data_IF_396646571630
#
_entry.id   IF_396646571630
#
_cell.length_a   1.000
_cell.length_b   1.000
_cell.length_c   1.000
_cell.angle_alpha   90.00
_cell.angle_beta   90.00
_cell.angle_gamma   90.00
#
_symmetry.space_group_name_H-M   'P 1'
#
loop_
_entity.id
_entity.type
_entity.pdbx_description
1 polymer ?
#
# COMPACT_ATOMS: atom_id res chain seq x y z
N UNK A 1 -0.49 27.03 -6.84
CA UNK A 1 -1.35 25.86 -5.62
C UNK A 1 -1.77 24.73 -6.34
N UNK A 2 -2.26 23.39 -6.43
CA UNK A 2 -2.77 22.59 -7.26
C UNK A 2 -4.35 23.04 -7.32
N UNK A 3 -4.69 22.63 -8.59
CA UNK A 3 -6.24 22.56 -8.71
C UNK A 3 -6.59 21.45 -8.11
N UNK A 4 -7.60 22.23 -6.73
CA UNK A 4 -7.91 21.40 -5.84
C UNK A 4 -9.21 20.05 -6.52
N UNK A 5 -9.00 18.97 -5.59
CA UNK A 5 -10.13 18.14 -5.97
C UNK A 5 -11.20 18.77 -5.63
N UNK A 6 -12.69 18.32 -6.34
CA UNK A 6 -13.74 18.98 -6.33
C UNK A 6 -14.48 18.63 -5.12
N UNK A 7 -15.25 18.93 -4.63
CA UNK A 7 -15.77 18.76 -2.84
C UNK A 7 -16.48 17.03 -3.06
N UNK A 8 -16.58 16.59 -4.48
CA UNK A 8 -17.36 15.08 -4.50
C UNK A 8 -16.22 14.35 -3.63
N UNK A 9 -15.26 14.77 -4.83
CA UNK A 9 -13.77 13.58 -4.95
C UNK A 9 -12.58 14.03 -3.29
N UNK A 10 -13.56 15.17 -2.37
CA UNK A 10 -12.86 15.53 -1.25
C UNK A 10 -13.81 14.24 -0.46
N UNK A 11 -15.19 14.27 -0.29
CA UNK A 11 -16.01 13.78 0.33
C UNK A 11 -15.63 12.24 -0.08
N UNK A 12 -15.68 11.63 -1.21
CA UNK A 12 -15.48 9.90 -1.37
C UNK A 12 -13.81 9.92 -0.63
N UNK A 13 -12.98 10.82 -0.47
CA UNK A 13 -11.50 10.23 -0.08
C UNK A 13 -11.77 9.74 1.02
N UNK A 14 -12.49 11.14 1.92
CA UNK A 14 -12.55 11.30 3.34
C UNK A 14 -13.75 9.77 3.76
N UNK A 15 -14.52 9.17 2.67
CA UNK A 15 -15.19 8.00 3.22
C UNK A 15 -14.60 7.01 3.07
N UNK A 16 -13.27 7.09 2.29
CA UNK A 16 -12.89 5.52 1.96
C UNK A 16 -11.96 5.92 3.79
N UNK A 17 -11.24 6.69 3.98
CA UNK A 17 -10.37 6.84 4.69
C UNK A 17 -11.13 6.23 6.29
N UNK A 18 -12.40 6.48 6.34
CA UNK A 18 -13.60 6.22 7.61
C UNK A 18 -14.25 4.99 7.64
N UNK A 19 -13.82 4.47 6.33
CA UNK A 19 -14.42 3.34 5.91
C UNK A 19 -13.11 2.08 6.50
N UNK A 20 -11.77 2.27 6.08
CA UNK A 20 -10.59 1.94 6.93
C UNK A 20 -10.59 2.15 8.05
N UNK A 21 -10.76 3.25 8.65
CA UNK A 21 -10.91 3.36 10.66
C UNK A 21 -11.73 2.38 10.94
N UNK A 22 -13.18 2.53 10.43
CA UNK A 22 -14.08 1.33 10.91
C UNK A 22 -13.46 0.27 10.90
N UNK A 23 -12.70 -0.59 9.96
CA UNK A 23 -12.21 -2.27 9.76
C UNK A 23 -11.09 -1.96 10.06
N UNK A 24 -9.98 -1.63 11.13
CA UNK A 24 -9.36 -1.83 11.67
C UNK A 24 -9.45 -2.60 12.50
N UNK A 25 -10.01 -2.01 13.53
CA UNK A 25 -10.93 -3.26 14.33
C UNK A 25 -10.99 -4.55 14.16
N UNK A 26 -11.55 -4.65 13.16
CA UNK A 26 -11.61 -6.11 12.68
C UNK A 26 -10.37 -6.87 12.68
N UNK A 27 -9.31 -6.33 11.54
CA UNK A 27 -7.96 -7.14 11.20
C UNK A 27 -7.11 -6.99 12.87
N UNK A 28 -7.06 -5.82 13.49
CA UNK A 28 -6.56 -5.44 14.73
C UNK A 28 -6.89 -6.85 15.76
N UNK A 29 -8.33 -7.23 16.00
CA UNK A 29 -8.68 -7.80 16.87
C UNK A 29 -8.34 -8.97 16.28
N UNK A 30 -7.94 -9.57 14.73
CA UNK A 30 -7.64 -11.10 14.01
C UNK A 30 -6.35 -11.57 14.73
N UNK A 31 -5.43 -10.37 14.26
CA UNK A 31 -3.90 -10.02 14.82
C UNK A 31 -3.45 -10.42 16.27
N UNK A 32 -4.36 -9.75 17.42
CA UNK A 32 -4.10 -9.67 18.68
C UNK A 32 -4.83 -10.59 19.69
N UNK A 33 -5.71 -11.66 18.64
CA UNK A 33 -6.56 -12.61 19.50
C UNK A 33 -7.45 -12.00 20.51
N UNK A 34 -8.02 -10.34 20.33
CA UNK A 34 -9.07 -9.49 21.17
C UNK A 34 -8.38 -9.12 21.82
N UNK A 35 -6.69 -8.35 22.08
CA UNK A 35 -6.34 -7.47 22.80
C UNK A 35 -5.77 -6.55 22.54
N UNK A 36 -5.97 -6.21 21.50
CA UNK A 36 -5.79 -4.73 20.53
C UNK A 36 -6.77 -4.42 19.95
N UNK A 37 -7.26 -3.08 19.73
CA UNK A 37 -8.33 -2.41 18.44
C UNK A 37 -7.33 -1.56 17.54
N UNK A 38 -6.45 -1.38 17.52
CA UNK A 38 -5.41 -0.99 16.74
C UNK A 38 -4.57 -1.49 16.00
N UNK A 39 -4.07 -1.26 14.58
CA UNK A 39 -3.31 -1.99 14.13
C UNK A 39 -1.88 -2.41 14.75
N UNK A 40 -1.28 -1.09 15.23
CA UNK A 40 0.31 -0.96 15.67
C UNK A 40 0.15 -1.46 17.04
N UNK A 41 -0.40 -1.48 18.00
CA UNK A 41 -0.65 -2.25 19.15
C UNK A 41 -0.71 -3.82 18.67
N UNK A 42 -1.62 -4.16 17.76
CA UNK A 42 -1.98 -5.51 17.66
C UNK A 42 -0.87 -6.39 16.66
N UNK A 43 0.28 -5.58 15.80
CA UNK A 43 1.52 -6.08 15.22
C UNK A 43 2.35 -6.18 16.52
N UNK A 44 2.71 -5.28 17.18
CA UNK A 44 3.14 -5.08 18.36
C UNK A 44 3.01 -6.59 19.30
N UNK A 45 1.89 -6.23 19.67
CA UNK A 45 1.61 -7.78 20.55
C UNK A 45 1.98 -8.81 20.23
N UNK A 46 1.91 -9.00 18.59
CA UNK A 46 1.89 -10.49 17.92
C UNK A 46 3.60 -10.47 18.39
N UNK A 47 4.72 -9.60 17.71
CA UNK A 47 6.06 -9.54 17.93
C UNK A 47 6.53 -9.99 19.66
N UNK A 48 5.72 -9.11 20.80
CA UNK A 48 6.05 -9.49 21.71
C UNK A 48 5.72 -10.71 21.91
N UNK A 49 4.87 -11.88 21.84
CA UNK A 49 4.14 -12.87 22.08
C UNK A 49 5.15 -13.97 21.84
N UNK A 50 5.49 -13.61 20.31
CA UNK A 50 6.71 -14.36 19.90
C UNK A 50 8.28 -14.68 20.33
N UNK A 51 8.20 -13.37 20.85
CA UNK A 51 9.61 -13.05 21.55
C UNK A 51 9.26 -13.76 22.65
N UNK A 52 8.75 -13.77 24.08
CA UNK A 52 8.54 -14.38 24.95
C UNK A 52 8.37 -16.09 25.19
N UNK A 53 7.64 -16.17 23.74
CA UNK A 53 7.88 -18.10 23.66
C UNK A 53 9.03 -18.68 23.17
N UNK A 54 9.80 -18.94 23.98
CA UNK A 54 10.92 -19.92 24.16
C UNK A 54 10.47 -21.13 23.03
N UNK A 55 9.47 -22.05 22.82
CA UNK A 55 9.64 -23.02 21.64
C UNK A 55 9.38 -22.69 20.32
N UNK A 56 10.54 -23.36 18.88
CA UNK A 56 10.19 -23.04 17.59
C UNK A 56 8.64 -23.41 17.78
N UNK A 57 8.34 -24.48 18.00
CA UNK A 57 6.98 -25.12 17.60
C UNK A 57 6.19 -24.32 17.91
N UNK A 58 5.83 -23.69 19.34
CA UNK A 58 5.09 -22.90 19.79
C UNK A 58 5.03 -21.45 18.74
N UNK A 59 5.81 -21.13 18.83
CA UNK A 59 6.04 -19.81 17.85
C UNK A 59 5.16 -20.39 16.67
N UNK A 60 5.48 -21.32 16.05
CA UNK A 60 4.88 -21.63 14.70
C UNK A 60 3.45 -21.87 14.88
N UNK A 61 3.13 -22.24 15.73
CA UNK A 61 1.38 -22.50 16.29
C UNK A 61 0.83 -21.16 15.98
N UNK A 62 1.35 -20.44 17.43
CA UNK A 62 0.98 -18.77 17.45
C UNK A 62 0.86 -18.27 15.79
N UNK A 63 2.03 -18.07 14.91
CA UNK A 63 1.45 -17.51 14.00
C UNK A 63 0.86 -18.28 12.86
N UNK A 64 0.26 -19.47 12.62
CA UNK A 64 -0.36 -20.21 12.23
C UNK A 64 -1.70 -19.50 12.27
N UNK A 65 -2.32 -19.85 13.69
CA UNK A 65 -3.26 -19.43 14.11
C UNK A 65 -3.32 -17.90 13.68
N UNK A 66 -2.31 -16.84 13.95
CA UNK A 66 -2.83 -15.36 13.28
C UNK A 66 -3.07 -15.28 11.74
N UNK A 67 -2.25 -16.57 11.10
CA UNK A 67 -2.87 -16.40 9.44
C UNK A 67 -4.02 -17.13 9.07
N UNK A 68 -4.69 -17.99 10.07
CA UNK A 68 -6.28 -18.81 9.92
C UNK A 68 -6.59 -18.15 10.60
N UNK A 69 -6.78 -17.05 11.45
CA UNK A 69 -8.03 -15.85 11.91
C UNK A 69 -8.01 -14.89 10.71
N UNK A 70 -6.39 -14.28 9.96
CA UNK A 70 -6.84 -13.34 9.10
C UNK A 70 -7.50 -13.95 8.05
N UNK A 71 -7.19 -15.30 7.49
CA UNK A 71 -7.92 -15.90 6.41
C UNK A 71 -8.98 -15.97 6.66
N UNK A 72 -9.41 -16.30 7.62
CA UNK A 72 -11.52 -16.85 8.51
C UNK A 72 -12.09 -15.11 7.90
N UNK A 73 -11.57 -13.92 7.51
CA UNK A 73 -12.32 -12.62 7.74
C UNK A 73 -12.79 -13.02 6.60
N UNK A 74 -14.01 -12.22 6.30
CA UNK A 74 -14.87 -12.01 5.07
C UNK A 74 -14.41 -11.54 3.84
N UNK A 75 -14.21 -11.98 2.81
CA UNK A 75 -13.84 -11.07 1.69
C UNK A 75 -14.29 -9.64 1.70
N UNK A 76 -15.77 -9.75 1.88
CA UNK A 76 -16.31 -8.52 2.02
C UNK A 76 -15.63 -6.78 2.95
N UNK A 77 -14.83 -7.33 4.05
CA UNK A 77 -14.18 -7.16 5.32
C UNK A 77 -12.99 -7.32 5.17
N UNK A 78 -11.93 -7.89 4.95
CA UNK A 78 -10.58 -8.23 3.94
C UNK A 78 -10.65 -6.81 2.69
N UNK A 79 -11.51 -6.83 2.54
CA UNK A 79 -11.76 -5.89 1.43
C UNK A 79 -10.64 -4.48 1.41
N UNK A 80 -11.07 -4.28 2.43
CA UNK A 80 -10.43 -2.59 3.11
C UNK A 80 -8.68 -2.91 3.74
N UNK A 81 -8.21 -4.43 3.71
CA UNK A 81 -7.08 -4.74 4.49
C UNK A 81 -6.96 -6.12 3.97
N UNK A 82 -5.29 -5.92 3.74
CA UNK A 82 -4.53 -7.58 3.86
C UNK A 82 -4.17 -8.19 2.71
N UNK A 83 -3.64 -8.42 1.89
CA UNK A 83 -3.07 -9.25 1.19
C UNK A 83 -2.19 -10.15 1.93
N UNK A 84 -2.43 -11.41 2.11
CA UNK A 84 -2.07 -12.19 3.05
C UNK A 84 -1.54 -13.15 2.09
N UNK A 85 0.09 -13.85 2.58
CA UNK A 85 0.62 -14.82 2.15
C UNK A 85 0.64 -15.44 3.41
N UNK A 86 0.86 -16.76 3.68
CA UNK A 86 1.27 -17.68 4.50
C UNK A 86 2.02 -18.85 4.16
N UNK A 87 3.08 -19.36 4.73
CA UNK A 87 3.82 -20.69 4.06
C UNK A 87 3.50 -21.06 5.85
N UNK A 88 3.53 -22.30 5.75
CA UNK A 88 3.13 -23.21 6.96
C UNK A 88 3.82 -24.52 7.29
N UNK A 89 4.81 -24.89 7.66
CA UNK A 89 5.48 -26.25 7.80
C UNK A 89 5.45 -26.30 9.91
N UNK A 90 6.16 -27.50 10.18
CA UNK A 90 6.11 -28.17 11.20
C UNK A 90 6.81 -27.25 12.43
N UNK A 91 7.76 -26.63 11.91
CA UNK A 91 9.01 -25.82 12.46
C UNK A 91 9.61 -24.86 11.82
N UNK A 92 8.77 -24.47 10.57
CA UNK A 92 8.64 -23.02 9.92
C UNK A 92 7.49 -22.72 9.16
N UNK A 93 7.36 -21.15 9.81
CA UNK A 93 6.22 -20.39 9.47
C UNK A 93 6.52 -19.41 9.02
N UNK A 94 6.09 -18.81 8.08
CA UNK A 94 6.05 -17.23 7.38
C UNK A 94 4.83 -16.74 6.91
N UNK A 95 4.54 -15.53 7.48
CA UNK A 95 3.68 -14.72 7.09
C UNK A 95 3.59 -13.45 6.88
N UNK A 96 3.18 -13.04 5.60
CA UNK A 96 3.43 -11.47 4.78
C UNK A 96 1.87 -11.06 5.02
N UNK A 97 1.64 -9.76 5.44
CA UNK A 97 0.43 -9.27 5.10
C UNK A 97 0.21 -8.01 5.21
N UNK A 98 -0.65 -7.49 4.20
CA UNK A 98 -0.58 -5.77 4.56
C UNK A 98 -1.86 -4.94 5.03
N UNK A 99 -1.60 -3.82 6.06
CA UNK A 99 -2.83 -3.24 6.71
C UNK A 99 -2.67 -1.71 5.88
N UNK A 100 -3.89 -1.36 5.99
CA UNK A 100 -4.29 0.23 5.38
C UNK A 100 -4.21 1.22 6.67
N UNK A 101 -3.68 2.33 6.85
CA UNK A 101 -3.74 3.55 7.17
C UNK A 101 -4.31 4.79 7.45
N UNK A 102 -5.67 5.13 7.29
CA UNK A 102 -6.47 6.70 7.04
C UNK A 102 -5.35 7.64 8.03
N UNK A 103 -4.33 7.81 7.46
CA UNK A 103 -3.77 8.80 8.39
C UNK A 103 -2.31 9.89 7.36
N UNK A 104 -2.06 10.98 8.34
CA UNK A 104 -0.95 12.03 7.47
C UNK A 104 0.27 11.54 6.77
N UNK A 105 0.51 12.32 5.69
CA UNK A 105 1.57 11.57 5.54
C UNK A 105 3.18 10.64 6.22
N UNK A 106 3.34 9.26 5.77
CA UNK A 106 4.50 9.37 6.64
C UNK A 106 5.62 9.88 6.47
N UNK A 107 5.93 11.02 5.70
CA UNK A 107 7.39 11.88 5.35
C UNK A 107 6.85 13.20 5.92
N UNK A 108 5.73 13.50 6.70
CA UNK A 108 5.06 14.38 6.88
C UNK A 108 5.80 15.56 7.24
N UNK A 109 7.36 15.90 8.07
CA UNK A 109 8.17 17.35 7.65
C UNK A 109 8.47 17.34 6.08
N UNK A 110 8.36 16.67 5.39
CA UNK A 110 8.83 17.11 3.92
C UNK A 110 7.92 17.58 3.41
N UNK A 111 6.61 16.81 3.52
CA UNK A 111 5.24 17.24 2.42
C UNK A 111 4.53 18.12 3.17
N UNK A 112 4.75 18.60 4.75
CA UNK A 112 3.32 19.23 5.01
C UNK A 112 2.24 18.22 5.53
N UNK A 113 1.28 18.32 6.17
CA UNK A 113 0.14 17.72 6.31
C UNK A 113 -1.01 17.20 5.18
N UNK A 114 -0.05 16.64 4.29
CA UNK A 114 -0.98 15.82 3.49
C UNK A 114 -1.70 14.42 4.06
N UNK A 115 -2.73 14.28 4.38
CA UNK A 115 -3.67 13.14 4.70
C UNK A 115 -3.86 12.27 3.67
N UNK A 116 -3.92 10.97 3.45
CA UNK A 116 -4.00 10.25 2.75
C UNK A 116 -4.18 8.43 3.49
N UNK A 117 -4.23 7.47 2.69
CA UNK A 117 -3.53 6.17 3.40
C UNK A 117 -2.16 5.63 2.84
N UNK A 118 -1.78 5.17 3.90
CA UNK A 118 -0.54 4.65 3.99
C UNK A 118 -0.70 2.86 4.06
N UNK A 119 0.02 2.62 3.57
CA UNK A 119 -0.02 0.67 3.34
C UNK A 119 1.57 0.51 4.06
N UNK A 120 1.36 -0.30 4.44
CA UNK A 120 2.52 -1.08 5.61
C UNK A 120 1.94 -2.99 4.95
N UNK A 121 3.33 -3.12 5.10
CA UNK A 121 3.90 -4.59 5.27
C UNK A 121 4.40 -5.07 6.19
N UNK A 122 3.89 -5.74 6.93
CA UNK A 122 4.55 -6.41 7.95
C UNK A 122 4.95 -8.06 7.22
N UNK A 123 5.78 -8.64 8.21
CA UNK A 123 6.66 -10.00 7.39
C UNK A 123 7.24 -10.48 8.94
N UNK A 124 6.48 -11.15 8.74
CA UNK A 124 7.38 -12.44 10.35
C UNK A 124 7.99 -13.58 9.73
N UNK A 125 8.75 -14.07 10.22
CA UNK A 125 9.17 -15.62 9.54
C UNK A 125 9.98 -16.34 10.70
N UNK A 126 9.40 -17.24 11.26
CA UNK A 126 9.87 -17.98 12.40
C UNK A 126 10.67 -19.50 11.57
N UNK A 127 11.98 -19.69 11.58
CA UNK A 127 12.65 -20.78 10.60
C UNK A 127 13.97 -21.33 11.78
N UNK A 128 14.55 -22.22 11.18
CA UNK A 128 15.94 -23.07 11.63
C UNK A 128 16.71 -21.68 11.69
N UNK A 129 16.91 -20.62 11.17
CA UNK A 129 17.49 -19.64 10.95
C UNK A 129 17.58 -18.75 12.09
N UNK A 130 16.80 -18.51 12.90
CA UNK A 130 16.04 -17.82 14.13
C UNK A 130 14.61 -17.30 13.59
N UNK A 131 14.25 -16.01 14.06
CA UNK A 131 13.09 -15.23 13.67
C UNK A 131 13.34 -14.28 12.94
N UNK A 132 13.25 -13.79 11.64
CA UNK A 132 12.94 -12.48 10.59
C UNK A 132 11.57 -11.71 11.18
N UNK A 133 11.43 -10.46 11.41
CA UNK A 133 10.27 -9.62 12.19
C UNK A 133 10.55 -8.26 11.79
N UNK A 134 9.45 -8.48 10.34
CA UNK A 134 9.48 -6.99 9.75
C UNK A 134 8.14 -6.54 10.07
N UNK A 135 7.72 -5.35 10.66
CA UNK A 135 7.20 -4.68 11.33
C UNK A 135 6.54 -3.29 10.16
N UNK A 136 5.28 -3.12 9.93
CA UNK A 136 5.17 -1.73 9.72
C UNK A 136 6.01 -0.86 8.44
N UNK A 137 6.50 -2.20 7.40
CA UNK A 137 7.68 -1.44 6.25
C UNK A 137 6.72 -0.75 5.27
N UNK A 138 6.50 0.57 5.05
CA UNK A 138 5.97 1.44 4.43
C UNK A 138 6.23 0.70 2.90
N UNK A 139 4.92 0.52 2.19
CA UNK A 139 5.40 0.18 0.99
C UNK A 139 4.26 1.01 -0.03
N UNK A 140 3.55 1.79 0.61
CA UNK A 140 3.07 2.95 -0.49
C UNK A 140 2.48 3.72 0.20
N UNK A 141 2.40 4.90 0.40
CA UNK A 141 1.03 5.52 0.13
C UNK A 141 0.38 6.56 -1.02
N UNK A 142 -1.09 6.58 -0.50
CA UNK A 142 -1.74 6.83 -1.57
C UNK A 142 -2.44 8.41 -1.15
N UNK A 143 -2.05 9.31 -1.51
CA UNK A 143 -2.67 10.65 -1.35
C UNK A 143 -4.07 11.08 -1.34
N UNK A 144 -5.28 12.01 -0.48
CA UNK A 144 -6.25 12.00 -0.49
C UNK A 144 -6.67 12.54 -2.05
N UNK A 145 -5.77 13.00 -2.22
CA UNK A 145 -5.96 14.36 -3.77
C UNK A 145 -5.88 13.03 -4.86
N UNK A 146 -5.12 11.75 -4.55
CA UNK A 146 -5.31 10.41 -5.73
C UNK A 146 -6.52 9.65 -5.60
N UNK A 147 -6.84 9.82 -4.62
CA UNK A 147 -8.39 8.89 -4.06
C UNK A 147 -9.08 9.80 -4.68
N UNK A 148 -9.60 11.39 -4.64
CA UNK A 148 -9.98 11.82 -5.15
C UNK A 148 -10.52 12.09 -6.78
N UNK A 149 -8.81 11.83 -7.02
CA UNK A 149 -8.68 12.10 -8.69
C UNK A 149 -9.57 10.93 -9.65
N UNK A 150 -9.19 9.65 -8.66
CA UNK A 150 -9.68 8.19 -8.98
C UNK A 150 -11.61 8.63 -9.05
N UNK A 151 -11.95 9.56 -8.63
CA UNK A 151 -13.67 9.59 -8.08
C UNK A 151 -13.58 10.45 -9.57
N UNK A 152 -13.32 11.18 -10.21
CA UNK A 152 -13.33 12.61 -10.64
C UNK A 152 -13.11 12.12 -11.80
N UNK A 153 -12.16 10.91 -12.21
CA UNK A 153 -11.54 11.08 -13.62
C UNK A 153 -12.29 9.21 -14.49
N UNK A 154 -12.95 8.70 -12.97
CA UNK A 154 -13.69 7.36 -13.87
C UNK A 154 -14.79 7.33 -14.49
N UNK A 155 -15.01 6.74 -15.29
CA UNK A 155 -16.50 6.62 -16.63
C UNK A 155 -17.42 6.41 -15.98
N UNK A 156 -16.96 5.58 -15.12
CA UNK A 156 -18.55 4.82 -14.20
C UNK A 156 -18.56 5.32 -12.27
N UNK A 157 -19.72 5.41 -11.90
CA UNK A 157 -19.59 5.90 -10.46
C UNK A 157 -18.82 4.54 -9.70
N UNK A 158 -17.98 5.50 -8.78
CA UNK A 158 -16.69 4.67 -7.98
C UNK A 158 -17.62 4.07 -6.50
N UNK A 159 -17.37 3.45 -6.10
CA UNK A 159 -17.80 2.87 -4.87
C UNK A 159 -16.68 2.89 -3.90
N UNK A 160 -16.56 2.80 -2.78
CA UNK A 160 -15.55 2.71 -1.75
C UNK A 160 -15.02 2.05 -1.56
N UNK A 161 -15.86 0.52 -2.54
CA UNK A 161 -14.48 -0.78 -2.55
C UNK A 161 -13.96 -0.90 -3.65
N UNK A 162 -14.07 0.36 -4.66
CA UNK A 162 -13.14 0.54 -5.64
C UNK A 162 -12.00 1.23 -5.70
N UNK A 163 -12.15 2.34 -4.67
CA UNK A 163 -11.19 3.28 -3.82
C UNK A 163 -10.06 2.47 -3.05
N UNK A 164 -10.70 1.26 -2.02
CA UNK A 164 -10.04 0.19 -1.73
C UNK A 164 -8.96 -0.88 -2.81
N UNK A 165 -9.81 -0.96 -3.39
CA UNK A 165 -9.10 -1.41 -4.53
C UNK A 165 -7.67 -0.76 -5.05
N UNK A 166 -7.88 0.37 -5.60
CA UNK A 166 -7.02 1.27 -5.95
C UNK A 166 -6.14 0.93 -4.85
N UNK A 167 -6.08 1.56 -3.78
CA UNK A 167 -5.32 0.96 -2.60
C UNK A 167 -4.44 -0.02 -2.53
N UNK A 168 -4.87 -1.30 -2.64
CA UNK A 168 -4.21 -2.57 -2.85
C UNK A 168 -3.47 -2.77 -4.09
N UNK A 169 -3.87 -1.87 -5.09
CA UNK A 169 -2.83 -1.79 -6.23
C UNK A 169 -1.70 -0.84 -6.04
N UNK A 170 -2.37 -0.05 -5.36
CA UNK A 170 -0.66 0.71 -4.91
C UNK A 170 -0.16 -0.07 -3.81
N UNK A 171 -0.17 -0.51 -2.88
CA UNK A 171 0.28 -1.19 -2.24
C UNK A 171 1.31 -2.29 -2.73
N UNK A 172 0.75 -3.56 -3.54
CA UNK A 172 1.71 -4.30 -4.45
C UNK A 172 2.38 -3.74 -5.41
N UNK A 173 2.12 -2.57 -5.74
CA UNK A 173 3.14 -1.88 -6.83
C UNK A 173 4.11 -1.40 -5.88
N UNK A 174 3.85 -0.22 -4.95
CA UNK A 174 5.10 -0.53 -3.91
C UNK A 174 5.89 -1.49 -3.50
N UNK A 175 5.38 -2.61 -3.05
CA UNK A 175 6.22 -3.61 -2.73
C UNK A 175 6.74 -4.30 -3.55
N UNK A 176 6.42 -3.84 -4.97
CA UNK A 176 7.39 -4.62 -5.92
C UNK A 176 8.87 -3.38 -5.96
N UNK A 177 7.80 -1.87 -5.91
CA UNK A 177 9.14 -1.18 -6.21
C UNK A 177 10.44 -1.51 -4.90
N UNK A 178 10.11 -1.39 -3.83
CA UNK A 178 10.99 -1.81 -3.19
C UNK A 178 12.07 -2.66 -3.16
N UNK A 179 11.65 -3.96 -4.07
CA UNK A 179 12.56 -4.76 -4.05
C UNK A 179 13.26 -4.89 -5.64
N UNK A 180 12.74 -4.09 -6.32
CA UNK A 180 13.69 -3.88 -7.83
C UNK A 180 14.19 -2.44 -7.27
N UNK A 181 15.96 -2.81 -7.25
CA UNK A 181 16.58 -1.69 -7.12
C UNK A 181 16.77 -0.12 -8.42
N UNK A 182 16.74 -0.92 -9.47
CA UNK A 182 16.49 0.00 -10.73
C UNK A 182 15.32 0.93 -10.22
N UNK A 183 13.97 0.52 -9.88
CA UNK A 183 12.77 1.45 -9.21
C UNK A 183 12.84 2.21 -8.58
N UNK A 184 14.34 2.33 -7.81
CA UNK A 184 14.29 3.51 -6.51
C UNK A 184 14.84 4.62 -7.43
N UNK A 185 13.71 5.76 -6.39
CA UNK A 185 14.25 7.27 -6.87
C UNK A 185 13.27 7.16 -7.78
N UNK A 186 12.06 6.35 -8.90
CA UNK A 186 11.63 6.75 -10.21
C UNK A 186 10.33 7.39 -9.77
N UNK A 187 10.01 7.67 -11.37
CA UNK A 187 8.30 8.02 -11.57
C UNK A 187 7.66 6.16 -11.32
N UNK A 188 6.68 6.20 -11.18
CA UNK A 188 5.79 5.03 -10.78
C UNK A 188 4.51 5.19 -11.69
N UNK A 189 4.22 4.68 -12.34
CA UNK A 189 3.19 4.84 -12.95
C UNK A 189 2.19 3.41 -13.46
N UNK A 190 1.00 3.46 -13.09
CA UNK A 190 0.12 1.55 -12.52
C UNK A 190 -0.69 2.16 -13.63
N UNK A 191 -1.23 1.32 -14.58
CA UNK A 191 -2.64 1.29 -15.12
C UNK A 191 -3.50 0.74 -13.98
N UNK A 192 -4.81 1.22 -13.93
CA UNK A 192 -5.87 0.96 -12.51
C UNK A 192 -6.77 0.59 -13.85
N UNK A 193 -7.23 0.88 -14.76
CA UNK A 193 -8.03 0.45 -15.49
C UNK A 193 -7.52 0.64 -17.32
N UNK A 194 -8.49 0.45 -18.41
CA UNK A 194 -8.48 0.70 -19.55
C UNK A 194 -7.50 2.42 -19.87
N UNK A 195 -8.51 3.43 -18.59
CA UNK A 195 -9.00 4.78 -19.06
C UNK A 195 -8.05 5.70 -17.71
N UNK A 196 -7.35 5.18 -16.78
CA UNK A 196 -6.66 5.64 -15.90
C UNK A 196 -5.29 5.12 -15.39
N UNK A 197 -4.69 5.76 -14.94
CA UNK A 197 -3.09 5.96 -14.77
C UNK A 197 -3.14 6.33 -13.30
N UNK A 198 -2.94 5.56 -12.26
CA UNK A 198 -2.21 6.22 -11.05
C UNK A 198 -0.47 6.58 -11.51
N UNK A 199 -0.28 7.91 -10.66
CA UNK A 199 1.07 8.84 -10.73
C UNK A 199 1.89 8.32 -9.58
N UNK A 200 3.00 8.63 -9.33
CA UNK A 200 3.63 8.93 -7.71
C UNK A 200 5.24 9.02 -8.49
N UNK A 201 5.85 8.92 -7.35
CA UNK A 201 7.12 8.33 -7.06
C UNK A 201 7.42 7.62 -6.23
N UNK A 202 8.63 6.96 -6.07
CA UNK A 202 9.17 5.79 -5.31
C UNK A 202 10.13 7.48 -4.11
N UNK A 203 9.82 7.00 -2.71
CA UNK A 203 10.16 7.78 -1.85
C UNK A 203 11.16 6.91 -0.78
N UNK A 204 12.07 7.61 -0.27
CA UNK A 204 12.56 6.44 1.07
C UNK A 204 12.15 7.55 2.18
N UNK A 205 11.38 6.75 3.51
CA UNK A 205 10.63 6.92 4.08
C UNK A 205 10.69 5.94 5.46
N UNK A 206 10.56 5.61 6.43
CA UNK A 206 10.49 4.75 7.66
C UNK A 206 9.51 5.61 8.68
N UNK A 207 9.00 4.29 9.19
CA UNK A 207 8.09 4.57 10.79
C UNK A 207 8.72 3.19 11.63
N UNK A 208 8.78 4.55 12.70
CA UNK A 208 9.90 3.57 13.67
C UNK A 208 11.00 3.05 13.32
N UNK A 209 11.80 1.88 13.79
CA UNK A 209 13.25 1.77 13.06
C UNK A 209 13.37 1.45 11.47
N UNK A 210 12.82 1.23 10.70
CA UNK A 210 12.55 0.49 9.68
C UNK A 210 12.44 1.92 8.66
N UNK A 211 13.53 1.86 7.75
CA UNK A 211 13.27 2.75 6.36
C UNK A 211 13.56 1.90 5.48
N UNK A 212 12.55 2.14 4.55
CA UNK A 212 12.14 1.61 3.12
C UNK A 212 11.42 2.21 2.03
N UNK A 213 12.14 1.82 1.12
CA UNK A 213 11.71 2.53 -0.31
C UNK A 213 10.09 2.26 -0.08
N UNK A 214 9.29 3.34 -0.85
CA UNK A 214 7.48 2.90 -0.73
C UNK A 214 7.14 3.88 -2.17
N UNK A 215 6.18 3.39 -2.83
CA UNK A 215 5.34 4.50 -3.55
C UNK A 215 4.47 5.61 -3.03
N UNK A 216 5.18 6.54 -3.24
CA UNK A 216 3.81 7.77 -3.03
C UNK A 216 3.41 8.16 -4.03
N UNK A 217 1.82 7.61 -4.17
CA UNK A 217 0.96 7.69 -5.02
C UNK A 217 0.13 9.43 -4.90
N UNK A 218 0.73 10.22 -5.89
CA UNK A 218 -0.24 11.55 -5.91
C UNK A 218 -1.05 11.98 -7.23
N UNK A 219 -1.29 11.21 -7.61
CA UNK A 219 -2.38 11.54 -8.68
C UNK A 219 -2.82 10.22 -9.46
N UNK A 220 -4.04 10.45 -9.81
CA UNK A 220 -4.77 10.02 -11.06
C UNK A 220 -5.01 10.36 -12.29
N UNK A 221 -4.47 9.82 -13.74
CA UNK A 221 -4.09 10.83 -14.67
C UNK A 221 -5.26 9.93 -15.47
N UNK A 222 -5.83 10.35 -16.52
CA UNK A 222 -6.40 9.83 -17.13
C UNK A 222 -5.58 9.58 -18.40
N UNK A 223 -5.61 8.98 -19.31
CA UNK A 223 -4.84 7.82 -20.20
C UNK A 223 -4.12 8.63 -21.46
N UNK A 224 -5.12 9.21 -21.51
CA UNK A 224 -5.04 10.34 -22.72
C UNK A 224 -4.35 11.58 -22.57
N UNK A 225 -3.87 11.75 -20.85
CA UNK A 225 -2.84 12.68 -20.43
C UNK A 225 -1.77 11.99 -19.98
N UNK A 226 -1.46 11.23 -20.45
CA UNK A 226 -0.27 10.41 -20.35
C UNK A 226 0.76 10.11 -21.40
N UNK A 227 1.59 10.58 -21.14
CA UNK A 227 2.84 10.42 -22.35
C UNK A 227 2.82 8.99 -22.67
N UNK A 228 3.93 8.51 -23.54
CA UNK A 228 3.72 7.10 -24.42
C UNK A 228 4.83 6.42 -23.35
N UNK A 229 5.82 7.11 -22.82
CA UNK A 229 6.50 6.44 -21.54
C UNK A 229 5.76 5.77 -20.43
N UNK A 230 4.70 7.30 -20.13
CA UNK A 230 3.89 6.65 -18.74
C UNK A 230 2.75 5.21 -19.13
N UNK A 231 2.42 5.41 -20.45
CA UNK A 231 1.54 4.74 -20.80
C UNK A 231 2.21 3.32 -20.58
N UNK A 232 3.55 3.04 -21.27
CA UNK A 232 4.35 1.86 -21.13
C UNK A 232 4.35 1.24 -20.46
N UNK A 233 5.24 1.84 -19.15
CA UNK A 233 5.16 1.73 -17.81
C UNK A 233 4.34 1.30 -17.03
N UNK A 234 2.77 1.84 -17.49
CA UNK A 234 1.78 1.95 -16.53
C UNK A 234 1.24 -0.06 -16.87
N UNK A 235 1.30 -0.20 -18.57
CA UNK A 235 0.89 -1.57 -19.13
C UNK A 235 1.63 -2.51 -18.63
N UNK A 236 3.43 -2.49 -18.69
CA UNK A 236 3.85 -3.23 -18.28
C UNK A 236 4.19 -3.64 -16.59
N UNK A 237 3.76 -2.60 -15.81
CA UNK A 237 3.46 -3.03 -14.33
C UNK A 237 2.26 -3.78 -14.08
N UNK A 238 1.16 -3.66 -15.31
CA UNK A 238 -0.05 -4.41 -14.73
C UNK A 238 0.15 -6.13 -15.37
N UNK A 239 0.78 -5.96 -16.35
CA UNK A 239 1.60 -7.55 -16.56
C UNK A 239 2.14 -8.31 -15.50
N UNK A 240 3.22 -7.81 -15.00
CA UNK A 240 4.11 -7.60 -13.81
C UNK A 240 3.35 -8.48 -12.67
N UNK A 241 2.13 -7.43 -12.31
CA UNK A 241 1.28 -7.46 -11.34
C UNK A 241 0.56 -8.57 -11.45
N UNK A 242 0.21 -9.14 -13.04
CA UNK A 242 -0.53 -10.35 -13.17
C UNK A 242 0.04 -11.49 -12.94
N UNK A 243 1.50 -11.21 -13.15
CA UNK A 243 2.13 -13.04 -13.66
C UNK A 243 3.16 -13.20 -15.16
N UNK A 244 2.57 -12.14 -15.64
CA UNK A 244 2.78 -12.24 -17.01
C UNK A 244 4.12 -12.32 -17.56
N UNK A 245 4.41 -11.11 -17.40
CA UNK A 245 5.46 -10.82 -17.41
C UNK A 245 6.64 -10.33 -15.90
N UNK A 246 7.89 -10.15 -16.35
CA UNK A 246 9.03 -9.74 -15.75
C UNK A 246 9.28 -8.44 -15.04
N UNK A 247 9.78 -8.13 -14.08
CA UNK A 247 10.65 -6.64 -13.79
C UNK A 247 10.91 -6.04 -14.62
N UNK A 248 11.90 -7.01 -15.76
CA UNK A 248 13.17 -6.47 -16.37
C UNK A 248 12.55 -5.62 -17.58
N UNK A 249 10.98 -6.21 -17.63
CA UNK A 249 10.12 -5.42 -19.42
C UNK A 249 9.43 -4.13 -18.38
N UNK A 250 9.63 -3.29 -17.22
CA UNK A 250 9.23 -2.49 -16.53
C UNK A 250 10.26 -1.33 -17.23
N UNK A 251 9.96 -0.44 -18.36
CA UNK A 251 10.94 0.83 -18.61
C UNK A 251 11.19 1.74 -17.36
N UNK A 252 12.34 1.86 -17.58
CA UNK A 252 12.92 2.90 -16.31
C UNK A 252 12.81 4.31 -16.29
N UNK A 253 11.74 5.17 -15.78
CA UNK A 253 11.93 6.87 -15.83
C UNK A 253 12.56 7.64 -14.84
N UNK A 254 13.76 7.80 -15.06
CA UNK A 254 14.71 8.47 -14.43
C UNK A 254 13.96 10.18 -14.83
N UNK A 255 12.90 10.28 -13.38
CA UNK A 255 12.89 11.87 -13.57
C UNK A 255 12.83 12.21 -12.13
N UNK A 256 13.29 13.11 -11.82
CA UNK A 256 13.35 14.10 -10.53
C UNK A 256 11.80 13.55 -9.16
N UNK A 257 12.31 13.90 -8.54
CA UNK A 257 11.10 12.80 -7.23
C UNK A 257 9.81 14.24 -7.12
N UNK A 258 10.08 15.18 -7.82
CA UNK A 258 9.35 16.06 -7.55
C UNK A 258 8.47 16.56 -9.00
N UNK A 259 9.06 15.77 -10.36
CA UNK A 259 8.41 16.38 -11.78
C UNK A 259 6.88 15.91 -11.81
N UNK A 260 6.83 15.08 -10.85
CA UNK A 260 4.92 14.66 -11.11
C UNK A 260 4.04 15.68 -10.79
N UNK A 261 4.87 16.07 -9.32
CA UNK A 261 4.35 17.23 -8.68
C UNK A 261 4.56 18.33 -9.67
N UNK A 262 5.37 18.75 -10.28
CA UNK A 262 5.87 20.22 -11.29
C UNK A 262 4.85 19.94 -12.50
N UNK A 263 4.96 18.78 -12.70
CA UNK A 263 3.93 17.66 -14.22
C UNK A 263 2.11 18.40 -13.79
N UNK A 264 2.04 18.03 -12.58
CA UNK A 264 0.42 18.23 -11.84
C UNK A 264 0.12 20.19 -11.76
N UNK A 265 1.28 21.08 -11.42
CA UNK A 265 1.43 22.04 -11.76
C UNK A 265 1.21 22.97 -12.94
N UNK A 266 1.62 22.59 -13.96
CA UNK A 266 1.76 22.50 -15.47
C UNK A 266 0.82 22.03 -16.37
N UNK A 267 0.15 21.01 -15.49
CA UNK A 267 -1.17 20.69 -16.29
C UNK A 267 -2.23 21.64 -16.14
N UNK A 268 -2.24 22.24 -14.50
CA UNK A 268 -3.23 22.81 -13.42
C UNK A 268 -3.09 24.47 -14.68
N UNK A 269 -1.80 25.17 -14.58
CA UNK A 269 -1.65 26.22 -14.87
C UNK A 269 -1.96 26.58 -16.40
N UNK A 270 -2.05 25.37 -16.89
CA UNK A 270 -2.43 25.36 -18.84
C UNK A 270 -3.07 24.72 -19.78
N UNK A 271 -4.65 24.49 -18.95
CA UNK A 271 -6.16 24.43 -19.17
C UNK A 271 -6.49 25.11 -18.94
#
# INVERSE_FOLDING_TARGET
MAKSITTEGRIFARQVGREIKRRELIGAVAISNGNEKEWWPAVKWLAGSLNLEGSPVKRVALLQAVGDRLKSIPEADKGAFVDITLFAGKRACEIMFTTLLADDHPMEALTGLETGVTIQCHYLKIGRSGTDVRLGVLVAHASAHALGRLRERARDDVEIKDGIGFLRVCGKAGLFAATETRLRKAEINIALNDDLIATGSTKVGGQGDLASSFFDCRTVLPRDACDGEQIAQATAFAEVLKGRATANEIPFLVRPNDFVLEKLKRFEDGS
#
